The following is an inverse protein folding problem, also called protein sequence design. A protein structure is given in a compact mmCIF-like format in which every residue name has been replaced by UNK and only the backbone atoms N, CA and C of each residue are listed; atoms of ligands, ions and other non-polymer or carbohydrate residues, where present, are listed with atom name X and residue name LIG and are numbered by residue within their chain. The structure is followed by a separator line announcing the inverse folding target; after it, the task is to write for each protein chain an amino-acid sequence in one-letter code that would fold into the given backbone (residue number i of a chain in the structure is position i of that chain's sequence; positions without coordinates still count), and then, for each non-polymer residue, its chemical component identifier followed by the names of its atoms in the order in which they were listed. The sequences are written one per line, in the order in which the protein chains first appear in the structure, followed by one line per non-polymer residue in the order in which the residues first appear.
data_IF_140084822685
#
_entry.id   IF_140084822685
#
_cell.length_a   1.000
_cell.length_b   1.000
_cell.length_c   1.000
_cell.angle_alpha   90.00
_cell.angle_beta   90.00
_cell.angle_gamma   90.00
#
_symmetry.space_group_name_H-M   'P 1'
#
loop_
_entity.id
_entity.type
_entity.pdbx_description
1 polymer ?
#
# COMPACT_ATOMS: atom_id res chain seq x y z
N UNK A 1 19.30 -11.39 -3.27
CA UNK A 1 18.57 -10.69 -4.19
C UNK A 1 17.43 -10.28 -4.21
N UNK A 2 16.37 -11.51 -3.70
CA UNK A 2 14.75 -10.82 -3.31
C UNK A 2 14.52 -9.98 -2.39
N UNK A 3 14.88 -10.10 -0.86
CA UNK A 3 14.94 -8.88 -0.15
C UNK A 3 15.32 -7.57 -0.80
N UNK A 4 16.16 -6.98 -1.24
CA UNK A 4 16.46 -5.71 -1.90
C UNK A 4 15.39 -5.05 -2.88
N UNK A 5 15.30 -6.51 -3.89
CA UNK A 5 14.27 -5.68 -4.86
C UNK A 5 12.94 -5.39 -3.84
N UNK A 6 12.58 -5.95 -3.09
CA UNK A 6 11.23 -5.62 -2.21
C UNK A 6 11.47 -4.38 -1.58
N UNK A 7 12.83 -4.07 -1.06
CA UNK A 7 13.04 -2.81 -0.43
C UNK A 7 12.81 -1.45 -1.10
N UNK A 8 13.52 -2.18 -2.94
CA UNK A 8 13.73 -0.89 -3.95
C UNK A 8 11.58 -0.92 -4.47
N UNK A 9 11.16 -1.90 -4.24
CA UNK A 9 9.40 -1.71 -4.29
C UNK A 9 8.97 -0.81 -3.10
N UNK A 10 9.62 -1.48 -2.09
CA UNK A 10 9.04 -0.34 -0.71
C UNK A 10 9.03 1.56 -0.93
N UNK A 11 10.75 1.42 -1.57
CA UNK A 11 10.78 2.73 -2.02
C UNK A 11 10.04 3.34 -3.07
N UNK A 12 9.98 2.69 -4.40
CA UNK A 12 9.08 2.89 -4.91
C UNK A 12 7.27 3.36 -4.65
N UNK A 13 6.97 2.13 -4.30
CA UNK A 13 5.38 2.48 -3.55
C UNK A 13 5.35 3.91 -2.54
N UNK A 14 6.19 4.11 -1.98
CA UNK A 14 6.12 5.45 -0.90
C UNK A 14 6.15 6.53 -1.74
N UNK A 15 7.23 6.53 -2.76
CA UNK A 15 7.10 7.96 -3.85
C UNK A 15 5.75 8.06 -4.57
N UNK A 16 5.69 6.60 -5.28
CA UNK A 16 4.18 6.56 -5.56
C UNK A 16 2.94 7.30 -4.86
N UNK A 17 2.90 6.50 -3.80
CA UNK A 17 1.21 7.26 -2.74
C UNK A 17 1.91 8.87 -2.55
N UNK A 18 3.02 9.49 -1.79
CA UNK A 18 3.24 10.54 -1.21
C UNK A 18 3.24 11.52 -2.80
N UNK A 19 2.89 10.94 -4.10
CA UNK A 19 2.64 11.57 -5.56
C UNK A 19 1.33 11.97 -5.44
N UNK A 20 0.46 11.10 -4.64
CA UNK A 20 -0.86 11.36 -4.90
C UNK A 20 -1.23 12.58 -3.70
N UNK A 21 -1.33 13.73 -3.83
CA UNK A 21 -1.15 15.27 -3.00
C UNK A 21 -2.42 15.56 -2.28
N UNK A 22 -3.76 14.78 -2.93
CA UNK A 22 -4.92 14.36 -2.06
C UNK A 22 -4.76 13.57 -1.06
N UNK A 23 -3.84 12.79 -0.76
CA UNK A 23 -3.86 12.08 0.80
C UNK A 23 -2.95 12.88 1.44
N UNK A 24 -2.43 13.79 1.20
CA UNK A 24 -1.87 15.06 2.34
C UNK A 24 -0.96 14.10 3.41
N UNK A 25 -0.02 13.01 2.34
CA UNK A 25 1.15 12.06 3.17
C UNK A 25 2.56 12.80 3.15
N UNK A 26 3.93 12.47 4.15
CA UNK A 26 4.83 13.55 3.28
C UNK A 26 6.00 12.05 3.18
N UNK A 27 5.95 11.33 3.60
CA UNK A 27 6.81 10.39 3.50
C UNK A 27 6.41 8.57 3.94
N UNK A 28 7.56 8.24 4.18
CA UNK A 28 7.49 6.39 4.89
C UNK A 28 6.52 6.38 6.24
N UNK A 29 7.25 7.67 6.81
CA UNK A 29 6.66 7.40 8.69
C UNK A 29 5.03 7.44 8.49
N UNK A 30 4.32 7.92 7.39
CA UNK A 30 2.80 8.48 7.62
C UNK A 30 2.11 7.24 6.92
N UNK A 31 2.82 5.91 6.52
CA UNK A 31 2.67 4.88 6.40
C UNK A 31 3.07 3.34 6.89
N UNK A 32 2.57 2.02 6.55
CA UNK A 32 3.30 0.85 6.73
C UNK A 32 3.21 0.38 6.02
N UNK A 33 4.10 -0.41 4.96
CA UNK A 33 4.37 -1.20 4.02
C UNK A 33 4.88 -2.55 4.91
N UNK A 34 3.88 -3.91 4.67
CA UNK A 34 4.40 -5.11 4.67
C UNK A 34 4.36 -6.06 3.79
N UNK A 35 5.39 -6.96 3.93
CA UNK A 35 5.71 -8.23 2.76
C UNK A 35 5.50 -8.95 4.03
N UNK A 36 5.33 -10.05 3.53
CA UNK A 36 5.22 -11.37 4.57
C UNK A 36 6.60 -12.12 4.34
N UNK A 37 7.02 -12.14 5.50
CA UNK A 37 8.05 -12.84 5.96
C UNK A 37 8.80 -14.04 5.17
N UNK A 38 7.91 -14.85 4.39
CA UNK A 38 8.13 -15.87 3.01
C UNK A 38 8.56 -15.55 1.94
N UNK A 39 7.74 -14.44 1.76
CA UNK A 39 7.74 -13.46 0.15
C UNK A 39 9.02 -12.45 0.13
N UNK A 40 9.42 -12.26 1.32
CA UNK A 40 11.11 -11.73 1.31
C UNK A 40 12.47 -12.72 1.52
N UNK A 41 12.10 -14.12 1.41
CA UNK A 41 13.12 -15.11 0.81
C UNK A 41 12.63 -15.74 -0.23
N UNK A 42 11.35 -16.04 -0.67
CA UNK A 42 11.01 -16.69 -1.97
C UNK A 42 10.56 -15.48 -2.81
N UNK A 43 9.98 -14.09 -2.78
CA UNK A 43 9.85 -13.39 -3.93
C UNK A 43 8.14 -13.31 -4.08
N UNK A 44 7.58 -12.39 -4.20
CA UNK A 44 6.33 -12.21 -4.10
C UNK A 44 5.51 -13.47 -5.53
N UNK A 45 6.28 -13.96 -6.52
CA UNK A 45 5.62 -14.66 -7.15
C UNK A 45 4.88 -14.55 -8.84
N UNK A 46 4.08 -14.57 -9.19
CA UNK A 46 2.98 -14.43 -10.40
C UNK A 46 2.09 -13.68 -10.22
N UNK A 47 1.16 -13.87 -8.83
CA UNK A 47 -0.42 -13.17 -8.35
C UNK A 47 0.06 -12.19 -7.30
N UNK A 48 0.45 -11.08 -7.28
CA UNK A 48 0.51 -9.61 -6.15
C UNK A 48 -0.74 -8.94 -5.94
N UNK A 49 -0.75 -9.54 -4.69
CA UNK A 49 -2.32 -8.69 -4.38
C UNK A 49 -1.56 -7.58 -3.17
N UNK A 50 -1.81 -6.12 -3.53
CA UNK A 50 -1.94 -4.86 -3.23
C UNK A 50 -2.97 -4.59 -2.05
N UNK A 51 -2.86 -4.69 -1.09
CA UNK A 51 -3.87 -3.96 0.11
C UNK A 51 -3.64 -2.66 0.60
N UNK A 52 -4.96 -1.74 0.67
CA UNK A 52 -4.36 -0.69 1.41
C UNK A 52 -5.52 -0.28 2.20
N UNK A 53 -4.95 0.08 3.27
CA UNK A 53 -6.20 0.21 4.94
C UNK A 53 -5.27 1.68 5.33
N UNK A 54 -6.38 2.13 6.37
CA UNK A 54 -5.60 3.01 7.46
C UNK A 54 -5.98 4.24 6.65
N UNK A 55 -7.26 4.54 5.44
CA UNK A 55 -7.12 6.16 4.94
C UNK A 55 -8.64 6.56 5.82
N UNK A 56 -9.31 5.88 6.58
CA UNK A 56 -10.42 6.27 7.12
C UNK A 56 -10.75 7.44 7.22
N UNK A 57 -9.47 8.21 8.23
CA UNK A 57 -9.54 9.85 8.60
C UNK A 57 -9.70 10.68 7.69
N UNK A 58 -8.92 10.17 6.53
CA UNK A 58 -9.05 10.86 5.59
C UNK A 58 -10.05 10.94 4.22
N UNK A 59 -10.90 10.19 4.78
CA UNK A 59 -12.03 9.91 3.80
C UNK A 59 -12.20 10.11 2.26
N UNK A 60 -10.79 9.35 1.43
CA UNK A 60 -10.39 9.66 0.08
C UNK A 60 -11.72 9.31 -0.82
N UNK A 61 -11.89 10.59 -1.64
CA UNK A 61 -13.41 10.24 -2.71
C UNK A 61 -13.00 8.98 -3.48
N UNK A 62 -14.09 8.45 -4.15
CA UNK A 62 -13.51 6.93 -4.71
C UNK A 62 -12.92 7.32 -6.25
N UNK A 63 -12.20 8.62 -6.46
CA UNK A 63 -11.40 9.09 -7.62
C UNK A 63 -9.92 9.28 -6.88
N UNK A 64 -10.15 9.65 -5.47
CA UNK A 64 -8.78 9.48 -5.06
C UNK A 64 -8.54 7.80 -4.84
N UNK A 65 -9.35 6.89 -4.45
CA UNK A 65 -8.91 5.70 -4.14
C UNK A 65 -9.22 4.73 -5.79
N UNK A 66 -9.56 4.98 -6.16
CA UNK A 66 -9.28 4.57 -7.99
C UNK A 66 -8.12 5.31 -8.05
N UNK A 67 -7.50 6.45 -8.04
CA UNK A 67 -6.57 6.90 -8.00
C UNK A 67 -4.87 6.25 -7.56
N UNK A 68 -5.52 5.99 -6.44
CA UNK A 68 -3.95 5.37 -5.53
C UNK A 68 -4.19 3.63 -5.46
N UNK A 69 -5.41 3.02 -6.20
CA UNK A 69 -5.27 1.35 -6.38
C UNK A 69 -4.88 1.57 -8.35
N UNK A 70 -4.74 2.49 -8.93
CA UNK A 70 -4.44 2.22 -9.98
C UNK A 70 -2.36 2.94 -10.14
N UNK A 71 -2.31 3.50 -9.42
CA UNK A 71 -0.69 3.98 -9.08
C UNK A 71 0.03 3.41 -8.64
N UNK A 72 -0.04 2.45 -7.83
CA UNK A 72 0.20 1.20 -6.99
C UNK A 72 0.17 0.16 -7.58
N UNK A 73 -1.04 -0.19 -8.41
CA UNK A 73 -1.24 -1.43 -8.92
C UNK A 73 0.05 -1.14 -10.42
N UNK A 74 0.00 0.33 -10.81
CA UNK A 74 1.51 0.21 -12.14
C UNK A 74 2.61 0.93 -11.83
N UNK A 75 2.98 0.78 -10.06
CA UNK A 75 4.12 1.17 -9.41
C UNK A 75 4.65 -0.79 -9.58
N UNK A 76 3.98 -1.85 -9.10
CA UNK A 76 4.46 -2.95 -8.98
C UNK A 76 4.52 -3.96 -10.43
N UNK A 77 3.62 -3.52 -11.33
CA UNK A 77 3.92 -4.08 -12.53
C UNK A 77 5.06 -3.91 -12.94
N UNK A 78 5.25 -2.65 -12.78
CA UNK A 78 6.37 -2.19 -13.58
C UNK A 78 7.80 -2.62 -13.16
N UNK A 79 8.14 -3.37 -11.70
CA UNK A 79 8.99 -4.50 -11.24
C UNK A 79 8.43 -5.67 -11.91
N UNK A 80 7.82 -6.42 -11.87
CA UNK A 80 7.16 -7.49 -12.18
C UNK A 80 5.97 -7.31 -13.35
N UNK A 81 6.53 -7.56 -13.97
CA UNK A 81 6.07 -7.21 -15.39
C UNK A 81 5.23 -8.49 -16.36
N UNK A 82 5.64 -9.75 -15.02
CA UNK A 82 4.93 -11.05 -15.55
C UNK A 82 3.86 -11.30 -14.75
N UNK A 83 3.79 -10.70 -13.37
CA UNK A 83 2.38 -11.10 -12.27
C UNK A 83 1.58 -10.16 -13.10
N UNK A 84 0.57 -11.07 -12.26
CA UNK A 84 -1.08 -10.39 -12.31
C UNK A 84 -0.78 -9.63 -10.96
N UNK A 85 -1.35 -8.39 -11.79
CA UNK A 85 -1.39 -8.00 -10.07
C UNK A 85 -2.47 -7.07 -9.93
N UNK A 86 -3.33 -7.17 -8.59
CA UNK A 86 -5.01 -7.07 -8.09
C UNK A 86 -4.31 -5.90 -6.93
N UNK A 87 -4.91 -4.53 -7.24
CA UNK A 87 -4.92 -3.26 -5.74
C UNK A 87 -6.28 -3.46 -5.50
N UNK A 88 -6.00 -3.12 -4.22
CA UNK A 88 -7.39 -2.94 -3.14
C UNK A 88 -7.76 -1.95 -2.29
N UNK A 89 -8.16 -1.18 -2.64
CA UNK A 89 -8.26 0.01 -1.40
C UNK A 89 -9.77 0.48 -0.87
N UNK A 90 -9.69 0.04 0.58
CA UNK A 90 -10.93 -0.06 1.39
C UNK A 90 -10.26 0.81 2.81
N UNK A 91 -10.96 1.78 3.07
CA UNK A 91 -10.89 2.38 4.42
C UNK A 91 -11.65 1.59 5.69
N UNK A 92 -10.86 0.93 6.35
CA UNK A 92 -11.49 0.36 7.63
C UNK A 92 -11.82 1.39 7.79
N UNK A 93 -13.18 1.38 8.67
CA UNK A 93 -13.89 2.49 9.72
C UNK A 93 -13.54 1.25 11.07
N UNK A 94 -12.60 2.35 11.95
CA UNK A 94 -12.26 2.16 13.39
C UNK A 94 -13.68 1.21 14.12
N UNK A 95 -14.56 1.96 14.11
CA UNK A 95 -15.90 0.60 14.75
C UNK A 95 -16.15 0.24 14.41
N UNK A 96 -15.88 -0.83 13.49
CA UNK A 96 -15.55 -2.04 13.19
C UNK A 96 -14.95 -3.33 13.64
N UNK A 97 -14.18 -2.67 15.31
CA UNK A 97 -13.42 -3.18 15.81
C UNK A 97 -11.97 -2.80 16.05
N UNK A 98 -11.68 -1.85 16.03
CA UNK A 98 -10.44 -1.35 16.28
C UNK A 98 -9.75 -1.01 17.78
N UNK A 99 -9.51 -1.82 18.21
CA UNK A 99 -8.61 -1.37 19.49
C UNK A 99 -7.59 -0.89 19.79
N UNK A 100 -7.18 0.07 20.11
CA UNK A 100 -5.90 0.80 20.42
C UNK A 100 -5.51 0.89 22.29
N UNK A 101 -4.28 1.05 22.14
CA UNK A 101 -3.66 0.98 23.40
C UNK A 101 -4.10 2.76 23.92
N UNK A 102 -3.90 3.41 23.00
CA UNK A 102 -3.75 5.06 23.19
C UNK A 102 -5.13 4.86 22.79
N UNK A 103 -6.07 5.52 24.03
CA UNK A 103 -7.33 6.34 23.98
C UNK A 103 -7.14 7.68 23.49
N UNK A 104 -7.74 7.66 22.22
CA UNK A 104 -8.39 9.01 21.76
C UNK A 104 -9.80 8.93 21.98
N UNK A 105 -10.62 9.69 22.83
CA UNK A 105 -11.75 9.81 22.68
C UNK A 105 -11.86 10.95 21.82
#
# INVERSE_FOLDING_TARGET
MKEKQLNELHEHIVAAVVGIKELDLRDGGDMVCLFPSDMMLYGLGDEIIVEVTGLFNKQPTEVIQAKLAKTLGKTVQKMFPQARVDCFVYPFDPKQGWWSTSLVV
#
